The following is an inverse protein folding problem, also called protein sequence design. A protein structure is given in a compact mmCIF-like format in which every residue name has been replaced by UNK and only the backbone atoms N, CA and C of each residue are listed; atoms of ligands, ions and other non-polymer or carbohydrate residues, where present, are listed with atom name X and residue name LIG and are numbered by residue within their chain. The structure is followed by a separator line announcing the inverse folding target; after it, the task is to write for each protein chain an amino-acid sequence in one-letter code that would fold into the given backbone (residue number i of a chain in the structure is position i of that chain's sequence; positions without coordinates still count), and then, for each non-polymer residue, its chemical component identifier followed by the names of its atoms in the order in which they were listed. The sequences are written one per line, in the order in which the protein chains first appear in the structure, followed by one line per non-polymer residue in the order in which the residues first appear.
data_IF_044557847219
#
_entry.id   IF_044557847219
#
_cell.length_a   1.000
_cell.length_b   1.000
_cell.length_c   1.000
_cell.angle_alpha   90.00
_cell.angle_beta   90.00
_cell.angle_gamma   90.00
#
_symmetry.space_group_name_H-M   'P 1'
#
loop_
_entity.id
_entity.type
_entity.pdbx_description
1 polymer ?
#
# COMPACT_ATOMS: atom_id res chain seq x y z
N UNK A 1 23.81 23.47 -19.23
CA UNK A 1 24.05 22.83 -17.61
C UNK A 1 22.73 23.98 -17.37
N UNK A 2 23.02 25.43 -16.95
CA UNK A 2 22.95 26.45 -16.37
C UNK A 2 21.25 26.68 -16.74
N UNK A 3 20.63 26.80 -17.88
CA UNK A 3 19.03 26.69 -18.52
C UNK A 3 18.28 25.79 -17.63
N UNK A 4 18.63 24.29 -17.20
CA UNK A 4 17.88 23.67 -16.43
C UNK A 4 18.23 23.92 -14.85
N UNK A 5 19.04 24.67 -14.39
CA UNK A 5 19.51 24.88 -12.87
C UNK A 5 17.94 25.90 -12.73
N UNK A 6 18.20 26.94 -13.68
CA UNK A 6 17.09 28.23 -13.34
C UNK A 6 15.64 27.56 -13.15
N UNK A 7 15.15 26.87 -14.11
CA UNK A 7 13.79 26.22 -13.94
C UNK A 7 13.72 25.16 -12.98
N UNK A 8 14.67 24.48 -12.10
CA UNK A 8 14.46 23.88 -11.00
C UNK A 8 13.93 24.85 -9.53
N UNK A 9 15.04 25.75 -9.72
CA UNK A 9 15.03 26.73 -8.59
C UNK A 9 13.64 27.90 -8.58
N UNK A 10 13.00 28.04 -10.10
CA UNK A 10 11.77 28.39 -10.08
C UNK A 10 10.72 27.88 -9.92
N UNK A 11 10.68 26.61 -10.02
CA UNK A 11 9.74 25.83 -9.20
C UNK A 11 9.79 25.47 -8.15
N UNK A 12 10.92 25.31 -7.32
CA UNK A 12 11.21 25.09 -6.14
C UNK A 12 10.76 26.28 -5.10
N UNK A 13 10.82 27.93 -5.87
CA UNK A 13 10.73 29.11 -5.02
C UNK A 13 9.29 29.12 -5.35
N UNK A 14 8.38 28.94 -6.43
CA UNK A 14 6.81 28.66 -6.68
C UNK A 14 6.39 27.70 -6.11
N UNK A 15 7.15 26.68 -5.43
CA UNK A 15 6.26 25.75 -4.49
C UNK A 15 6.93 26.24 -3.00
N UNK A 16 7.61 26.69 -2.44
CA UNK A 16 7.62 27.82 -1.05
C UNK A 16 6.71 28.74 -0.87
N UNK A 17 6.38 29.65 -2.02
CA UNK A 17 5.03 30.39 -1.69
C UNK A 17 3.03 29.67 -1.73
N UNK A 18 3.48 28.57 -1.56
CA UNK A 18 1.96 27.55 -1.47
C UNK A 18 2.35 27.13 -0.25
N UNK A 19 3.22 27.05 0.90
CA UNK A 19 3.63 26.51 1.88
C UNK A 19 3.91 27.92 3.09
N UNK A 20 2.70 29.02 2.98
CA UNK A 20 2.25 29.87 3.86
C UNK A 20 0.82 29.40 4.43
N UNK A 21 1.34 29.15 5.66
CA UNK A 21 -0.08 28.97 6.71
C UNK A 21 -0.19 27.27 7.22
N UNK A 22 0.76 27.25 8.26
CA UNK A 22 1.17 25.79 8.99
C UNK A 22 1.78 24.82 8.20
N UNK A 23 3.29 24.67 8.89
CA UNK A 23 3.92 23.89 8.55
C UNK A 23 2.88 22.34 9.54
N UNK A 24 2.08 21.92 9.21
CA UNK A 24 1.49 20.77 10.00
C UNK A 24 2.34 19.49 10.09
N UNK A 25 2.57 19.06 11.10
CA UNK A 25 3.28 18.10 11.29
C UNK A 25 2.33 17.27 11.39
N UNK A 26 2.77 16.22 10.38
CA UNK A 26 2.34 14.94 10.53
C UNK A 26 1.21 14.83 11.94
N UNK A 27 1.79 14.71 12.66
CA UNK A 27 0.98 14.65 14.09
C UNK A 27 -0.04 15.21 14.30
N UNK A 28 -0.77 16.66 13.78
CA UNK A 28 -1.52 17.43 13.44
C UNK A 28 -2.17 17.37 12.35
N UNK A 29 -2.11 16.34 11.52
CA UNK A 29 -3.11 16.04 10.21
C UNK A 29 -4.61 15.17 11.48
N UNK A 30 -5.63 16.28 10.85
CA UNK A 30 -6.67 15.12 11.15
C UNK A 30 -7.09 14.18 9.91
N UNK A 31 -7.15 12.93 10.42
CA UNK A 31 -7.51 11.45 9.58
C UNK A 31 -8.32 11.55 8.47
N UNK A 32 -8.27 11.65 7.53
CA UNK A 32 -9.50 11.54 6.51
C UNK A 32 -10.98 10.43 7.00
N UNK A 33 -11.84 11.39 6.83
CA UNK A 33 -12.98 10.74 6.49
C UNK A 33 -13.65 10.13 5.17
N UNK A 34 -14.36 8.99 5.53
CA UNK A 34 -14.90 8.19 4.20
C UNK A 34 -15.29 9.32 2.76
N UNK A 35 -16.00 10.35 3.36
CA UNK A 35 -16.67 11.21 2.74
C UNK A 35 -15.93 12.24 2.13
N UNK A 36 -14.78 12.17 2.75
CA UNK A 36 -13.57 13.08 1.83
C UNK A 36 -12.50 12.38 1.13
N UNK A 37 -12.72 11.19 0.93
CA UNK A 37 -11.94 10.44 -0.04
C UNK A 37 -13.06 10.08 -1.19
N UNK A 38 -12.31 10.08 -1.98
CA UNK A 38 -12.78 9.29 -3.63
C UNK A 38 -12.08 8.12 -3.74
N UNK A 39 -13.33 7.58 -4.53
CA UNK A 39 -13.70 6.31 -5.00
C UNK A 39 -12.60 6.49 -6.28
N UNK A 40 -11.85 5.50 -6.30
CA UNK A 40 -11.61 4.97 -7.79
C UNK A 40 -11.75 3.79 -8.63
N UNK A 41 -13.02 3.91 -9.61
CA UNK A 41 -13.68 2.71 -10.31
C UNK A 41 -12.12 1.78 -10.72
N UNK A 42 -13.06 0.41 -10.67
CA UNK A 42 -11.90 -0.65 -10.90
C UNK A 42 -10.95 -0.65 -9.38
N UNK A 43 -11.02 -0.34 -8.40
CA UNK A 43 -10.26 -1.14 -7.01
C UNK A 43 -11.33 -1.25 -5.94
N UNK A 44 -11.24 -2.22 -5.29
CA UNK A 44 -11.80 -2.52 -4.34
C UNK A 44 -11.38 -2.92 -2.95
N UNK A 45 -11.53 -2.66 -1.94
CA UNK A 45 -10.70 -2.74 -0.68
C UNK A 45 -11.34 -3.60 0.25
N UNK A 46 -10.66 -4.61 0.97
CA UNK A 46 -11.27 -5.60 2.16
C UNK A 46 -10.17 -5.44 3.02
N UNK A 47 -10.76 -5.75 4.18
CA UNK A 47 -9.81 -5.66 5.45
C UNK A 47 -9.80 -7.18 6.22
N UNK A 48 -9.12 -7.68 6.78
CA UNK A 48 -9.00 -9.15 7.85
C UNK A 48 -8.41 -9.27 8.36
N UNK A 49 -8.46 -9.79 10.14
CA UNK A 49 -7.97 -9.92 11.62
C UNK A 49 -7.18 -11.02 11.69
N UNK A 50 -6.15 -10.94 11.50
CA UNK A 50 -5.36 -11.92 11.41
C UNK A 50 -4.85 -12.32 12.78
N UNK A 51 -4.71 -10.98 13.44
CA UNK A 51 -4.10 -10.97 14.77
C UNK A 51 -2.86 -11.16 15.17
N UNK A 52 -1.69 -10.84 14.39
CA UNK A 52 -0.25 -10.96 14.17
C UNK A 52 0.51 -10.12 15.40
N UNK A 53 -0.05 -9.14 15.63
CA UNK A 53 0.45 -8.57 17.07
C UNK A 53 -0.74 -8.46 18.12
N UNK A 54 -1.89 -7.97 17.44
CA UNK A 54 -2.75 -8.05 18.35
C UNK A 54 -4.28 -7.94 17.83
N UNK A 55 -5.01 -8.79 19.09
CA UNK A 55 -6.60 -9.28 18.71
C UNK A 55 -7.34 -8.19 18.22
N UNK A 56 -8.35 -8.47 17.75
CA UNK A 56 -9.51 -7.20 17.11
C UNK A 56 -9.07 -5.94 16.34
N UNK A 57 -7.67 -6.10 15.72
CA UNK A 57 -6.84 -5.16 14.78
C UNK A 57 -6.99 -5.66 13.83
N UNK A 58 -7.67 -4.61 12.64
CA UNK A 58 -7.44 -5.10 10.98
C UNK A 58 -6.01 -5.03 10.83
N UNK A 59 -5.69 -6.11 10.37
CA UNK A 59 -4.17 -6.47 10.46
C UNK A 59 -3.66 -6.86 8.88
N UNK A 60 -4.80 -7.65 8.24
CA UNK A 60 -4.49 -7.68 6.58
C UNK A 60 -5.63 -6.30 5.57
N UNK A 61 -5.19 -6.30 4.84
CA UNK A 61 -5.25 -5.24 3.79
C UNK A 61 -5.12 -5.81 2.56
N UNK A 62 -6.26 -5.87 1.66
CA UNK A 62 -6.42 -5.72 0.44
C UNK A 62 -6.86 -5.19 -0.30
N UNK A 63 -6.22 -4.88 -2.17
CA UNK A 63 -6.78 -4.13 -2.83
C UNK A 63 -6.95 -4.86 -4.11
N UNK A 64 -7.78 -5.01 -4.68
CA UNK A 64 -8.30 -5.88 -5.82
C UNK A 64 -8.38 -5.07 -6.82
N UNK A 65 -7.68 -5.30 -8.11
CA UNK A 65 -7.35 -4.39 -8.79
C UNK A 65 -8.34 -4.82 -10.28
N UNK A 66 -9.39 -4.12 -10.74
CA UNK A 66 -9.96 -4.69 -12.10
C UNK A 66 -9.03 -4.93 -13.34
N UNK A 67 -9.25 -6.31 -14.28
CA UNK A 67 -8.65 -5.99 -15.48
C UNK A 67 -8.07 -4.73 -15.91
N UNK A 68 -7.04 -5.18 -16.55
CA UNK A 68 -6.39 -4.13 -17.26
C UNK A 68 -5.68 -2.63 -16.81
N UNK A 69 -5.93 -2.73 -15.04
CA UNK A 69 -5.08 -2.02 -14.02
C UNK A 69 -3.80 -2.07 -14.40
N UNK A 70 -3.23 -1.16 -14.51
CA UNK A 70 -1.82 -0.77 -14.68
C UNK A 70 -0.65 -0.54 -13.36
N UNK A 71 -0.28 -0.89 -12.90
CA UNK A 71 1.02 -1.06 -11.56
C UNK A 71 2.15 -0.34 -11.96
N UNK A 72 2.62 0.41 -11.40
CA UNK A 72 4.24 0.75 -10.85
C UNK A 72 4.46 1.04 -9.78
N UNK A 73 5.67 0.90 -9.60
CA UNK A 73 6.43 0.67 -8.07
C UNK A 73 7.80 1.34 -8.59
N UNK A 74 8.27 2.03 -7.21
CA UNK A 74 9.71 2.22 -6.80
C UNK A 74 10.42 1.25 -5.71
N UNK A 75 10.99 1.25 -5.42
CA UNK A 75 11.85 -0.17 -4.25
C UNK A 75 13.13 0.67 -3.85
N UNK A 76 13.12 0.07 -2.80
CA UNK A 76 14.95 0.79 -2.07
C UNK A 76 16.02 0.22 -2.92
N UNK A 77 16.91 0.55 -2.69
CA UNK A 77 18.26 0.19 -3.27
C UNK A 77 19.21 -0.66 -2.04
N UNK A 78 18.39 -0.72 -0.64
CA UNK A 78 19.16 -1.62 0.39
C UNK A 78 19.11 -2.84 -0.12
N UNK A 79 20.51 -3.15 0.42
CA UNK A 79 20.70 -4.69 -0.12
C UNK A 79 20.00 -5.54 0.99
N UNK A 80 19.61 -4.75 2.41
CA UNK A 80 18.96 -5.86 3.15
C UNK A 80 17.36 -6.21 2.86
N UNK A 81 16.69 -6.05 1.87
CA UNK A 81 15.64 -5.91 1.48
C UNK A 81 14.86 -6.92 2.01
N UNK A 82 13.75 -7.01 2.45
CA UNK A 82 12.88 -7.00 3.14
C UNK A 82 11.91 -8.41 2.13
N UNK A 83 11.37 -9.52 1.98
CA UNK A 83 11.26 -10.58 1.63
C UNK A 83 9.82 -10.28 0.50
N UNK A 84 8.97 -9.38 1.42
CA UNK A 84 7.99 -8.98 -0.13
C UNK A 84 8.62 -8.00 -0.99
N UNK A 85 9.60 -7.36 -0.86
CA UNK A 85 10.13 -6.20 -1.59
C UNK A 85 10.92 -7.02 -2.93
N UNK A 86 11.81 -8.35 -2.60
CA UNK A 86 11.90 -8.93 -4.06
C UNK A 86 10.69 -9.69 -4.59
N UNK A 87 10.18 -10.20 -4.11
CA UNK A 87 9.32 -10.84 -4.57
C UNK A 87 8.54 -9.64 -5.45
N UNK A 88 7.74 -8.52 -4.57
CA UNK A 88 7.25 -7.21 -6.19
C UNK A 88 8.22 -6.77 -7.27
N UNK A 89 9.89 -6.60 -7.09
CA UNK A 89 10.69 -6.70 -8.07
C UNK A 89 10.84 -7.66 -9.03
N UNK A 90 10.44 -8.90 -8.83
CA UNK A 90 10.63 -10.16 -9.62
C UNK A 90 9.01 -9.94 -10.42
N UNK A 91 7.60 -9.82 -9.84
CA UNK A 91 6.41 -9.77 -10.14
C UNK A 91 6.03 -8.85 -11.39
N UNK A 92 6.51 -7.57 -10.31
CA UNK A 92 6.04 -6.42 -11.07
C UNK A 92 6.27 -5.98 -12.80
N UNK A 93 7.45 -6.45 -13.23
CA UNK A 93 7.44 -6.17 -14.60
C UNK A 93 6.72 -7.01 -15.73
N UNK A 94 5.90 -7.72 -15.09
CA UNK A 94 4.98 -8.74 -15.86
C UNK A 94 3.66 -7.75 -16.21
N UNK A 95 3.53 -6.41 -15.58
CA UNK A 95 2.21 -5.40 -15.59
C UNK A 95 0.84 -6.35 -15.97
N UNK A 96 0.49 -7.25 -15.33
CA UNK A 96 -0.59 -8.02 -15.04
C UNK A 96 -1.18 -8.15 -13.66
N UNK A 97 -0.78 -7.35 -13.40
CA UNK A 97 -1.01 -7.09 -11.65
C UNK A 97 -2.63 -7.12 -11.30
N UNK A 98 -3.36 -8.01 -10.53
CA UNK A 98 -4.65 -7.94 -10.12
C UNK A 98 -4.93 -7.57 -8.27
N UNK A 99 -4.02 -8.04 -7.75
CA UNK A 99 -4.14 -7.21 -6.24
C UNK A 99 -2.84 -7.17 -5.51
N UNK A 100 -3.16 -6.32 -4.49
CA UNK A 100 -1.83 -5.99 -3.62
C UNK A 100 -2.21 -6.13 -2.17
N UNK A 101 -1.62 -7.48 -1.62
CA UNK A 101 -2.11 -7.59 -0.26
C UNK A 101 -0.46 -7.27 0.85
N UNK A 102 -1.36 -6.15 2.23
CA UNK A 102 -0.58 -5.53 2.67
C UNK A 102 -0.81 -6.57 4.30
N UNK A 103 -0.02 -6.92 4.98
CA UNK A 103 0.00 -7.26 6.29
C UNK A 103 0.98 -6.33 7.03
N UNK A 104 0.24 -5.80 8.54
CA UNK A 104 1.14 -5.05 9.36
C UNK A 104 1.20 -6.27 11.01
N UNK A 105 2.52 -5.64 11.56
CA UNK A 105 2.75 -6.33 12.45
C UNK A 105 3.71 -6.96 12.54
N UNK A 106 4.01 -7.57 10.98
CA UNK A 106 5.81 -8.15 10.88
C UNK A 106 6.13 -8.32 9.63
N UNK A 107 7.06 -7.18 9.46
CA UNK A 107 7.89 -6.83 8.48
C UNK A 107 8.63 -8.10 7.25
N UNK A 108 8.22 -9.28 7.27
CA UNK A 108 8.79 -9.91 6.85
C UNK A 108 10.18 -9.78 6.06
N UNK A 109 11.09 -9.35 7.11
CA UNK A 109 12.54 -9.13 6.65
C UNK A 109 13.52 -9.56 7.85
N UNK A 110 14.99 -10.04 7.21
CA UNK A 110 15.55 -10.56 7.81
C UNK A 110 15.67 -11.93 8.05
N UNK A 111 14.43 -12.60 7.22
CA UNK A 111 13.97 -14.03 6.94
C UNK A 111 14.50 -15.10 6.02
N UNK A 112 15.22 -14.41 5.12
CA UNK A 112 16.16 -15.51 4.34
C UNK A 112 15.05 -15.80 3.11
N UNK A 113 15.13 -17.47 3.02
CA UNK A 113 14.49 -17.84 1.82
C UNK A 113 13.24 -18.24 2.42
N UNK A 114 12.85 -18.70 4.15
CA UNK A 114 11.78 -18.75 4.18
C UNK A 114 10.75 -17.22 4.34
N UNK A 115 11.08 -16.40 4.62
CA UNK A 115 10.21 -15.11 4.54
C UNK A 115 10.11 -14.92 2.92
N UNK A 116 10.65 -15.09 1.92
CA UNK A 116 9.96 -15.49 0.69
C UNK A 116 8.74 -16.55 0.44
N UNK A 117 9.28 -17.53 0.85
CA UNK A 117 8.06 -18.76 0.88
C UNK A 117 6.98 -18.75 1.18
N UNK A 118 6.97 -17.91 2.66
CA UNK A 118 5.55 -17.38 3.38
C UNK A 118 4.90 -16.23 2.47
N UNK A 119 5.87 -15.22 2.02
CA UNK A 119 4.76 -14.24 1.10
C UNK A 119 4.48 -15.01 -0.30
N UNK A 120 4.99 -15.58 -1.06
CA UNK A 120 4.63 -16.38 -1.60
C UNK A 120 3.37 -16.97 -1.45
N UNK A 121 2.96 -17.84 -0.23
CA UNK A 121 2.11 -18.50 0.28
C UNK A 121 0.66 -17.39 0.69
N UNK A 122 1.53 -16.46 0.82
CA UNK A 122 -0.11 -15.45 0.83
C UNK A 122 -0.60 -14.37 0.03
N UNK A 123 0.31 -14.63 -1.39
CA UNK A 123 -0.20 -14.53 -2.84
C UNK A 123 -0.50 -15.43 -3.55
N UNK A 124 -0.41 -16.99 -3.06
CA UNK A 124 -1.48 -17.97 -3.45
C UNK A 124 -2.49 -18.08 -2.65
N UNK A 125 -2.94 -17.53 -1.44
CA UNK A 125 -4.40 -17.73 -0.68
C UNK A 125 -4.93 -16.50 -1.30
N UNK A 126 -4.68 -15.33 -1.66
CA UNK A 126 -5.68 -14.30 -2.48
C UNK A 126 -5.68 -15.04 -3.43
N UNK A 127 -4.79 -15.08 -4.27
CA UNK A 127 -5.31 -15.30 -5.74
C UNK A 127 -6.23 -16.69 -6.10
N UNK A 128 -6.38 -17.64 -4.87
CA UNK A 128 -7.38 -18.50 -4.85
C UNK A 128 -8.62 -17.68 -4.55
N UNK A 129 -8.39 -16.77 -3.97
CA UNK A 129 -10.04 -16.17 -3.06
C UNK A 129 -10.37 -14.99 -4.63
N UNK A 130 -9.73 -14.31 -4.78
CA UNK A 130 -10.06 -13.42 -6.02
C UNK A 130 -9.90 -14.37 -7.51
N UNK A 131 -9.51 -15.59 -7.49
CA UNK A 131 -9.58 -16.17 -8.79
C UNK A 131 -8.65 -16.03 -10.12
N UNK A 132 -7.54 -15.70 -9.46
CA UNK A 132 -6.32 -15.44 -10.47
C UNK A 132 -4.86 -16.36 -10.47
N UNK A 133 -4.23 -15.74 -10.81
CA UNK A 133 -2.73 -16.31 -10.60
C UNK A 133 -2.20 -15.66 -9.78
N UNK A 134 -1.31 -16.81 -8.98
CA UNK A 134 -0.43 -16.37 -7.66
C UNK A 134 0.70 -15.02 -8.13
N UNK A 135 1.50 -15.48 -9.04
CA UNK A 135 1.96 -13.92 -9.80
C UNK A 135 1.37 -12.75 -10.48
N UNK A 136 0.11 -12.63 -10.15
CA UNK A 136 -0.58 -11.20 -10.32
C UNK A 136 -0.75 -10.68 -8.62
N UNK A 137 -0.27 -11.22 -7.50
CA UNK A 137 -0.28 -10.28 -6.56
C UNK A 137 1.12 -9.95 -5.47
N UNK A 138 0.64 -8.95 -5.80
CA UNK A 138 2.29 -7.86 -5.15
C UNK A 138 1.80 -7.89 -3.18
N UNK A 139 2.79 -8.87 -2.57
CA UNK A 139 2.84 -8.50 -1.57
C UNK A 139 3.29 -7.32 -0.91
N UNK A 140 2.99 -6.88 0.33
CA UNK A 140 3.72 -5.61 1.72
C UNK A 140 3.39 -6.23 3.03
N UNK A 141 4.32 -5.63 3.18
CA UNK A 141 4.91 -6.14 4.64
C UNK A 141 5.54 -5.15 5.97
N UNK A 142 4.49 -4.85 7.12
CA UNK A 142 5.44 -3.86 8.18
C UNK A 142 4.84 -4.15 9.71
N UNK A 143 5.81 -3.97 10.15
CA UNK A 143 5.64 -3.98 11.47
C UNK A 143 7.42 -5.17 11.97
N UNK A 144 7.28 -5.91 13.05
CA UNK A 144 8.36 -6.56 13.10
C UNK A 144 9.36 -7.20 12.38
N UNK A 145 11.02 -6.93 12.32
CA UNK A 145 11.60 -7.62 12.16
C UNK A 145 12.55 -8.67 12.71
N UNK A 146 12.91 -10.21 11.46
CA UNK A 146 13.41 -10.88 12.37
C UNK A 146 12.53 -11.97 12.90
N UNK A 147 11.35 -11.98 12.47
CA UNK A 147 10.34 -12.83 12.92
C UNK A 147 9.75 -13.65 11.68
N UNK A 148 9.67 -14.86 11.55
CA UNK A 148 8.97 -15.68 11.00
C UNK A 148 7.59 -14.87 10.65
N UNK A 149 7.06 -14.64 9.35
CA UNK A 149 5.87 -14.27 9.23
C UNK A 149 4.78 -15.33 9.29
N UNK A 150 3.62 -15.15 9.73
CA UNK A 150 2.49 -15.65 10.35
C UNK A 150 1.42 -16.06 9.29
N UNK A 151 2.34 -16.35 7.90
CA UNK A 151 1.39 -16.56 6.61
C UNK A 151 0.24 -17.39 7.12
N UNK A 152 0.06 -18.30 7.80
CA UNK A 152 -1.50 -18.94 7.90
C UNK A 152 -2.67 -18.31 8.70
N UNK A 153 -1.78 -17.50 9.55
CA UNK A 153 -2.91 -16.50 10.02
C UNK A 153 -3.80 -16.00 9.07
N UNK A 154 -2.73 -15.17 8.22
CA UNK A 154 -3.07 -14.28 7.21
C UNK A 154 -3.60 -15.10 6.35
N UNK A 155 -3.57 -16.31 6.04
CA UNK A 155 -4.18 -17.16 5.05
C UNK A 155 -5.65 -17.22 5.31
N UNK A 156 -5.76 -17.56 6.70
CA UNK A 156 -7.00 -17.66 7.50
C UNK A 156 -8.01 -16.25 7.08
N UNK A 157 -7.70 -14.86 7.57
CA UNK A 157 -7.74 -13.81 7.55
C UNK A 157 -8.49 -13.68 6.36
N UNK A 158 -7.63 -13.66 4.95
CA UNK A 158 -8.25 -13.57 3.63
C UNK A 158 -9.33 -14.12 3.51
N UNK A 159 -9.70 -15.32 3.88
CA UNK A 159 -10.81 -15.85 3.60
C UNK A 159 -12.16 -14.97 4.15
N UNK A 160 -11.88 -14.39 5.10
CA UNK A 160 -13.29 -13.83 6.28
C UNK A 160 -12.66 -12.11 5.79
N UNK A 161 -12.29 -11.89 4.89
CA UNK A 161 -12.27 -10.23 4.51
C UNK A 161 -13.72 -9.70 4.47
N UNK A 162 -13.60 -8.82 4.70
CA UNK A 162 -14.77 -7.71 4.40
C UNK A 162 -14.35 -6.50 3.39
N UNK A 163 -15.53 -6.15 2.91
CA UNK A 163 -15.07 -4.61 1.70
C UNK A 163 -15.29 -3.55 2.78
N UNK A 164 -14.34 -2.50 2.56
CA UNK A 164 -14.37 -1.48 3.24
C UNK A 164 -13.84 0.14 2.33
N UNK A 165 -13.95 1.11 3.05
CA UNK A 165 -13.34 1.93 2.24
C UNK A 165 -12.30 3.14 2.44
N UNK A 166 -11.53 3.50 2.21
CA UNK A 166 -10.13 4.19 1.58
C UNK A 166 -9.85 4.55 2.92
N UNK A 167 -10.52 5.27 3.85
CA UNK A 167 -10.15 5.46 5.40
C UNK A 167 -10.31 4.25 6.48
N UNK A 168 -10.76 3.07 6.21
CA UNK A 168 -10.74 2.06 7.42
C UNK A 168 -9.08 1.09 6.38
N UNK A 169 -9.14 0.81 5.46
CA UNK A 169 -7.79 0.55 4.75
C UNK A 169 -6.62 1.20 5.28
N UNK A 170 -6.77 2.92 5.05
CA UNK A 170 -5.49 3.72 5.49
C UNK A 170 -5.22 3.39 7.18
N UNK A 171 -6.46 2.98 7.83
CA UNK A 171 -6.11 2.89 9.62
C UNK A 171 -5.40 0.91 9.22
N UNK A 172 -5.62 0.37 8.77
CA UNK A 172 -5.34 -0.85 8.67
C UNK A 172 -4.20 -0.95 8.36
N UNK A 173 -3.49 -0.63 7.33
CA UNK A 173 -2.71 -0.08 7.25
C UNK A 173 -1.00 0.47 8.36
N UNK A 174 -1.45 1.09 9.36
CA UNK A 174 -0.90 1.62 10.51
C UNK A 174 -0.02 0.44 11.07
N UNK A 175 1.35 0.67 11.59
CA UNK A 175 1.61 0.06 12.59
C UNK A 175 1.98 1.90 13.63
N UNK A 176 3.30 2.07 13.89
CA UNK A 176 3.54 2.93 14.86
C UNK A 176 3.08 4.37 14.33
N UNK A 177 2.17 4.38 13.39
CA UNK A 177 1.76 5.67 12.99
C UNK A 177 0.99 6.18 14.39
N UNK A 178 1.01 7.52 14.35
CA UNK A 178 0.15 8.08 15.56
C UNK A 178 -1.18 8.77 14.15
N UNK A 179 -1.32 8.75 13.41
CA UNK A 179 -2.85 9.32 12.60
C UNK A 179 -2.78 8.35 11.65
N UNK A 180 -4.15 8.28 10.42
CA UNK A 180 -3.61 7.28 9.23
C UNK A 180 -3.92 8.63 8.31
N UNK A 181 -2.99 7.98 7.27
CA UNK A 181 -2.49 9.36 6.36
C UNK A 181 -3.08 8.76 4.98
N UNK A 182 -4.18 10.22 4.13
CA UNK A 182 -4.68 9.67 3.41
C UNK A 182 -5.21 11.04 2.79
N UNK A 183 -5.50 11.02 1.65
CA UNK A 183 -5.98 12.08 0.42
C UNK A 183 -6.25 11.71 -0.58
N UNK A 184 -7.31 12.63 -1.39
CA UNK A 184 -7.97 12.39 -2.46
C UNK A 184 -8.16 13.73 -3.18
N UNK A 185 -7.90 13.65 -4.96
CA UNK A 185 -8.01 14.97 -5.46
C UNK A 185 -8.55 14.58 -6.58
N UNK A 186 -9.07 15.37 -7.42
CA UNK A 186 -10.20 15.56 -8.94
C UNK A 186 -9.65 16.46 -9.45
N UNK A 187 -8.62 16.02 -10.89
CA UNK A 187 -8.22 17.12 -11.58
C UNK A 187 -8.90 16.61 -13.05
N UNK A 188 -9.35 18.03 -13.79
CA UNK A 188 -9.39 17.77 -15.36
C UNK A 188 -8.11 18.08 -15.74
N UNK A 189 -7.70 16.87 -16.43
CA UNK A 189 -6.44 16.69 -17.47
C UNK A 189 -7.41 16.27 -18.86
N UNK A 190 -6.64 17.25 -19.96
CA UNK A 190 -7.20 17.09 -21.35
C UNK A 190 -8.71 17.11 -21.52
N UNK A 191 -9.42 17.76 -20.57
CA UNK A 191 -11.33 17.45 -20.49
C UNK A 191 -11.28 16.46 -19.91
N UNK A 192 -10.74 15.74 -19.57
CA UNK A 192 -11.09 14.37 -18.63
C UNK A 192 -11.35 14.61 -17.36
N UNK A 193 -12.31 14.03 -16.62
CA UNK A 193 -11.65 14.00 -15.36
C UNK A 193 -11.37 12.81 -14.29
N UNK A 194 -9.77 12.86 -13.74
CA UNK A 194 -8.96 11.86 -13.54
C UNK A 194 -9.10 12.25 -11.93
N UNK A 195 -9.49 11.55 -11.07
CA UNK A 195 -8.97 10.52 -10.04
C UNK A 195 -8.12 10.06 -9.44
N UNK A 196 -7.46 10.56 -8.16
CA UNK A 196 -6.40 10.94 -7.53
C UNK A 196 -7.04 10.15 -5.66
N UNK A 197 -6.71 8.50 -5.17
CA UNK A 197 -6.54 8.66 -3.61
C UNK A 197 -5.74 7.92 -3.39
N UNK A 198 -5.08 8.23 -2.53
CA UNK A 198 -3.64 7.62 -1.41
C UNK A 198 -3.67 7.67 -0.23
N UNK A 199 -2.95 6.10 0.14
CA UNK A 199 -2.80 5.90 1.44
C UNK A 199 -1.63 5.47 1.62
N UNK A 200 -1.29 6.18 2.85
CA UNK A 200 0.55 6.36 2.98
C UNK A 200 0.37 5.32 4.33
N UNK A 201 1.63 4.83 4.44
CA UNK A 201 2.47 4.28 6.01
C UNK A 201 3.95 4.84 6.32
#
# INVERSE_FOLDING_TARGET
IDRAKSGINAVYKKSQHLIKDDAVMAVHLKPKNAQELLTIDGVQLFVGQAGIKKPDYNDVTLMVLSPNSRVAGVFTQNRFCAAPVRVCQELLPSNNIRALVVNTGNANAGTGEDGLKRARAVCAAVAEQIKCEANQVLPFSTGVILEPLPHEKIQTAIKKMKPVHWDVAAKAIMTTDTVAKSGSRELVVDGEHVRFTGISK
#
